data_IF_300508185286
#
_entry.id   IF_300508185286
#
_cell.length_a   1.000
_cell.length_b   1.000
_cell.length_c   1.000
_cell.angle_alpha   90.00
_cell.angle_beta   90.00
_cell.angle_gamma   90.00
#
_symmetry.space_group_name_H-M   'P 1'
#
loop_
_entity.id
_entity.type
_entity.pdbx_description
1 polymer ?
#
# COMPACT_ATOMS: atom_id res chain seq x y z
N UNK A 1 -14.97 65.97 -15.51
CA UNK A 1 -14.18 65.37 -14.05
C UNK A 1 -15.00 64.24 -13.67
N UNK A 2 -15.75 63.62 -14.36
CA UNK A 2 -16.45 62.39 -14.03
C UNK A 2 -15.93 61.23 -14.78
N UNK A 3 -15.25 61.50 -15.83
CA UNK A 3 -15.17 60.56 -16.69
C UNK A 3 -13.39 60.19 -16.11
N UNK A 4 -13.04 60.80 -15.93
CA UNK A 4 -12.11 60.78 -15.00
C UNK A 4 -11.69 59.03 -13.58
N UNK A 5 -13.00 59.60 -12.78
CA UNK A 5 -13.24 58.56 -12.15
C UNK A 5 -13.78 57.03 -12.03
N UNK A 6 -14.45 57.36 -13.62
CA UNK A 6 -14.80 55.94 -14.12
C UNK A 6 -13.93 54.87 -14.44
N UNK A 7 -13.03 55.65 -14.60
CA UNK A 7 -11.31 54.81 -14.68
C UNK A 7 -10.42 54.31 -13.76
N UNK A 8 -10.64 55.09 -12.60
CA UNK A 8 -9.90 54.56 -11.29
C UNK A 8 -10.82 53.32 -10.30
N UNK A 9 -12.55 53.60 -11.30
CA UNK A 9 -13.23 52.61 -10.59
C UNK A 9 -12.61 51.10 -11.52
N UNK A 10 -12.79 51.46 -12.34
CA UNK A 10 -12.40 49.49 -13.09
C UNK A 10 -10.81 49.38 -12.80
N UNK A 11 -9.80 50.67 -12.68
CA UNK A 11 -8.57 50.29 -12.61
C UNK A 11 -8.14 49.53 -11.02
N UNK A 12 -9.35 49.58 -10.08
CA UNK A 12 -9.16 49.52 -8.92
C UNK A 12 -9.93 47.28 -9.01
N UNK A 13 -10.18 47.36 -10.22
CA UNK A 13 -10.93 45.91 -10.13
C UNK A 13 -10.06 44.82 -10.91
N UNK A 14 -9.06 45.09 -11.06
CA UNK A 14 -7.70 44.18 -11.84
C UNK A 14 -6.48 43.84 -10.55
N UNK A 15 -6.88 43.76 -9.11
CA UNK A 15 -6.07 43.51 -8.30
C UNK A 15 -7.04 42.23 -7.73
N UNK A 16 -8.02 41.41 -8.16
CA UNK A 16 -8.42 40.23 -7.64
C UNK A 16 -9.07 39.27 -8.50
N UNK A 17 -7.89 38.80 -9.12
CA UNK A 17 -7.61 37.35 -10.32
C UNK A 17 -6.67 36.67 -10.39
N UNK A 18 -6.53 36.22 -9.25
CA UNK A 18 -5.48 34.91 -9.29
C UNK A 18 -6.20 33.68 -7.99
N UNK A 19 -7.07 34.21 -7.73
CA UNK A 19 -7.81 32.83 -6.33
C UNK A 19 -9.07 32.16 -6.75
N UNK A 20 -9.34 32.98 -7.83
CA UNK A 20 -11.55 31.86 -7.82
C UNK A 20 -11.48 31.33 -9.19
N UNK A 21 -10.51 30.45 -9.46
CA UNK A 21 -10.63 28.97 -10.23
C UNK A 21 -10.58 27.80 -9.53
N UNK A 22 -10.60 27.89 -8.34
CA UNK A 22 -10.12 26.11 -7.98
C UNK A 22 -11.11 25.98 -6.91
N UNK A 23 -12.07 26.30 -6.68
CA UNK A 23 -13.03 25.93 -5.45
C UNK A 23 -13.88 25.53 -6.56
N UNK A 24 -14.63 25.48 -7.60
CA UNK A 24 -15.56 25.10 -8.44
C UNK A 24 -15.30 23.22 -9.16
N UNK A 25 -14.24 23.14 -9.69
CA UNK A 25 -13.41 22.18 -9.87
C UNK A 25 -13.40 21.17 -9.07
N UNK A 26 -13.03 21.41 -7.18
CA UNK A 26 -12.61 20.23 -6.35
C UNK A 26 -13.94 20.25 -6.18
N UNK A 27 -15.05 20.71 -5.77
CA UNK A 27 -16.39 20.19 -5.34
C UNK A 27 -17.36 19.42 -6.64
N UNK A 28 -17.32 19.84 -7.52
CA UNK A 28 -17.55 18.91 -8.73
C UNK A 28 -16.94 17.32 -8.79
N UNK A 29 -15.74 17.46 -8.36
CA UNK A 29 -15.05 16.04 -8.26
C UNK A 29 -15.19 15.29 -7.11
N UNK A 30 -15.30 16.07 -6.06
CA UNK A 30 -16.10 15.11 -4.59
C UNK A 30 -17.64 15.04 -4.80
N UNK A 31 -18.28 15.34 -5.63
CA UNK A 31 -19.87 15.58 -5.58
C UNK A 31 -20.17 13.85 -6.69
N UNK A 32 -18.64 13.96 -7.27
CA UNK A 32 -19.15 12.73 -8.71
C UNK A 32 -18.37 11.48 -8.47
N UNK A 33 -17.69 11.33 -6.72
CA UNK A 33 -16.83 10.01 -6.44
C UNK A 33 -18.56 9.08 -5.98
N UNK A 34 -17.80 7.62 -6.77
CA UNK A 34 -18.78 7.01 -6.48
C UNK A 34 -18.38 5.77 -5.50
N UNK A 35 -18.82 5.28 -5.07
CA UNK A 35 -18.16 4.00 -4.18
C UNK A 35 -18.90 2.56 -4.83
N UNK A 36 -17.47 1.63 -5.77
CA UNK A 36 -18.08 0.30 -6.18
C UNK A 36 -17.67 -0.59 -5.67
N UNK A 37 -17.96 -1.84 -6.19
CA UNK A 37 -17.21 -3.02 -5.39
C UNK A 37 -16.16 -3.56 -6.02
N UNK A 38 -15.07 -3.75 -6.22
CA UNK A 38 -14.28 -4.69 -6.63
C UNK A 38 -14.38 -5.55 -7.68
N UNK A 39 -14.55 -5.95 -8.47
CA UNK A 39 -14.89 -6.99 -9.19
C UNK A 39 -13.81 -7.85 -9.50
N UNK A 40 -14.67 -9.10 -9.46
CA UNK A 40 -13.59 -10.47 -9.50
C UNK A 40 -12.52 -10.56 -10.14
N UNK A 41 -13.06 -10.29 -11.76
CA UNK A 41 -12.23 -10.30 -13.15
C UNK A 41 -10.93 -9.06 -13.09
N UNK A 42 -10.81 -8.23 -11.36
CA UNK A 42 -10.19 -7.33 -11.64
C UNK A 42 -9.06 -8.05 -10.87
N UNK A 43 -8.15 -8.67 -11.06
CA UNK A 43 -6.73 -9.63 -11.07
C UNK A 43 -5.74 -8.91 -10.78
N UNK A 44 -5.54 -8.13 -10.50
CA UNK A 44 -4.48 -6.93 -9.76
C UNK A 44 -5.02 -6.57 -8.53
N UNK A 45 -6.44 -6.45 -8.36
CA UNK A 45 -6.95 -5.57 -7.18
C UNK A 45 -8.02 -6.18 -6.13
N UNK A 46 -8.34 -7.57 -7.00
CA UNK A 46 -9.53 -8.61 -6.32
C UNK A 46 -8.79 -8.76 -4.63
N UNK A 47 -9.51 -9.76 -3.60
CA UNK A 47 -8.77 -10.31 -2.40
C UNK A 47 -7.74 -9.17 -1.63
N UNK A 48 -8.25 -7.57 -1.96
CA UNK A 48 -7.82 -6.91 -0.59
C UNK A 48 -8.17 -7.23 0.51
N UNK A 49 -7.45 -6.20 1.72
CA UNK A 49 -8.50 -5.77 2.84
C UNK A 49 -9.86 -4.96 2.72
N UNK A 50 -10.12 -4.77 1.75
CA UNK A 50 -11.30 -3.90 1.47
C UNK A 50 -11.88 -4.28 0.30
N UNK A 51 -13.34 -3.98 -0.36
CA UNK A 51 -14.08 -4.66 -0.88
C UNK A 51 -14.48 -3.65 -2.22
N UNK A 52 -14.30 -2.61 -1.76
CA UNK A 52 -14.91 -1.42 -2.36
C UNK A 52 -14.07 -0.26 -3.02
N UNK A 53 -14.01 0.27 -3.91
CA UNK A 53 -13.21 1.31 -4.54
C UNK A 53 -13.86 2.35 -5.11
N UNK A 54 -13.46 3.62 -5.56
CA UNK A 54 -13.90 5.06 -5.89
C UNK A 54 -13.45 5.16 -7.00
N UNK A 55 -14.54 5.63 -8.04
CA UNK A 55 -14.71 5.63 -9.36
C UNK A 55 -15.38 7.51 -9.35
N UNK A 56 -14.21 8.15 -9.81
CA UNK A 56 -13.17 8.04 -11.10
C UNK A 56 -11.92 7.95 -10.13
N UNK A 57 -10.90 6.89 -10.41
CA UNK A 57 -9.62 6.76 -9.66
C UNK A 57 -8.51 7.60 -9.73
N UNK A 58 -7.11 7.54 -9.46
CA UNK A 58 -6.00 8.09 -9.50
C UNK A 58 -5.92 8.48 -10.62
N UNK A 59 -6.37 7.34 -11.97
CA UNK A 59 -5.45 7.63 -12.94
C UNK A 59 -6.75 8.03 -13.76
N UNK A 60 -8.22 8.29 -13.43
CA UNK A 60 -8.74 9.25 -14.03
C UNK A 60 -9.62 7.93 -14.85
N UNK A 61 -9.85 7.13 -14.67
CA UNK A 61 -10.43 5.69 -15.19
C UNK A 61 -11.92 6.09 -14.11
N UNK A 62 -13.03 6.26 -15.27
CA UNK A 62 -14.11 6.69 -14.51
C UNK A 62 -15.49 5.30 -14.63
N UNK A 63 -15.18 4.34 -15.63
CA UNK A 63 -15.55 3.10 -15.51
C UNK A 63 -15.08 1.86 -14.97
N UNK A 64 -15.33 0.56 -14.59
CA UNK A 64 -15.27 -0.27 -13.68
C UNK A 64 -14.45 -1.29 -15.03
N UNK A 65 -14.89 -1.14 -15.86
CA UNK A 65 -14.19 -2.21 -17.38
C UNK A 65 -13.19 -1.16 -18.01
N UNK A 66 -13.00 -0.32 -18.06
CA UNK A 66 -11.78 0.71 -17.68
C UNK A 66 -10.49 0.08 -17.26
N UNK A 67 -11.09 0.57 -16.22
CA UNK A 67 -10.09 -0.04 -14.26
C UNK A 67 -9.66 -1.23 -14.82
N UNK A 68 -10.77 -2.13 -14.85
CA UNK A 68 -10.02 -3.52 -15.07
C UNK A 68 -9.08 -4.24 -16.16
N UNK A 69 -9.67 -3.53 -17.61
CA UNK A 69 -8.16 -3.15 -18.65
C UNK A 69 -6.82 -2.92 -18.63
N UNK A 70 -7.42 -2.01 -18.36
CA UNK A 70 -5.66 -1.32 -17.77
C UNK A 70 -4.97 -1.45 -16.60
N UNK A 71 -5.55 -1.82 -15.99
CA UNK A 71 -4.75 -2.82 -15.08
C UNK A 71 -3.95 -3.78 -15.03
N UNK A 72 -4.34 -4.40 -16.25
CA UNK A 72 -3.94 -6.21 -16.30
C UNK A 72 -2.57 -5.82 -17.17
N UNK A 73 -2.24 -5.10 -17.85
CA UNK A 73 -0.90 -4.83 -18.10
C UNK A 73 0.44 -4.78 -16.79
N UNK A 74 -0.32 -4.52 -15.57
CA UNK A 74 0.53 -4.49 -14.85
C UNK A 74 1.37 -5.90 -13.98
N UNK A 75 0.20 -6.94 -14.04
CA UNK A 75 0.50 -8.07 -13.85
C UNK A 75 1.26 -8.64 -13.55
N UNK A 76 2.19 -8.55 -15.03
CA UNK A 76 3.49 -8.63 -15.61
C UNK A 76 4.81 -8.22 -14.36
N UNK A 77 4.73 -6.87 -13.95
CA UNK A 77 5.44 -6.75 -13.38
C UNK A 77 5.36 -6.86 -11.49
N UNK A 78 4.19 -7.30 -11.56
CA UNK A 78 3.56 -7.78 -9.96
C UNK A 78 4.57 -9.15 -9.81
N UNK A 79 4.07 -9.70 -10.90
CA UNK A 79 4.83 -11.53 -10.90
C UNK A 79 6.04 -11.30 -10.89
N UNK A 80 6.89 -10.38 -11.36
CA UNK A 80 8.30 -10.22 -10.79
C UNK A 80 8.50 -9.94 -9.83
N UNK A 81 8.03 -9.62 -9.00
CA UNK A 81 8.20 -9.78 -7.47
C UNK A 81 9.12 -8.61 -6.93
N UNK A 82 9.85 -7.64 -7.81
CA UNK A 82 11.12 -6.68 -7.33
C UNK A 82 10.41 -6.05 -6.00
N UNK A 83 9.66 -5.84 -5.54
CA UNK A 83 8.56 -5.05 -4.47
C UNK A 83 7.74 -5.65 -3.52
N UNK A 84 8.14 -6.42 -2.23
CA UNK A 84 6.66 -6.79 -1.64
C UNK A 84 5.25 -6.19 -1.75
N UNK A 85 5.64 -4.44 -1.73
CA UNK A 85 4.43 -3.56 -1.97
C UNK A 85 4.18 -3.25 -3.39
N UNK A 86 4.54 -3.68 -4.00
CA UNK A 86 4.01 -3.22 -5.64
C UNK A 86 2.76 -3.00 -6.22
N UNK A 87 2.12 -4.64 -5.76
CA UNK A 87 0.46 -5.04 -5.65
C UNK A 87 -0.08 -3.48 -4.86
N UNK A 88 0.42 -3.31 -3.79
CA UNK A 88 -0.58 -2.51 -2.52
C UNK A 88 -0.42 -0.97 -3.23
N UNK A 89 0.27 -0.09 -4.15
CA UNK A 89 1.12 0.55 -4.97
C UNK A 89 0.19 0.94 -5.51
N UNK A 90 -0.05 -0.19 -6.53
CA UNK A 90 -0.15 -0.03 -7.83
C UNK A 90 -2.42 0.24 -7.48
N UNK A 91 -2.60 -0.97 -6.52
CA UNK A 91 -4.10 -1.03 -6.57
C UNK A 91 -4.26 0.20 -5.65
N UNK A 92 -3.70 0.99 -5.01
CA UNK A 92 -3.85 2.71 -4.58
C UNK A 92 -4.26 3.79 -5.45
N UNK A 93 -3.60 3.44 -6.71
CA UNK A 93 -3.89 4.21 -7.90
C UNK A 93 -5.40 3.48 -9.00
N UNK A 94 -5.62 2.19 -9.20
CA UNK A 94 -5.89 1.50 -9.72
C UNK A 94 -7.61 1.31 -9.27
N UNK A 95 -7.29 0.94 -7.97
CA UNK A 95 -8.64 0.56 -6.83
C UNK A 95 -8.61 1.61 -5.37
N UNK A 96 -8.38 2.80 -5.55
CA UNK A 96 -8.42 3.20 -4.41
C UNK A 96 -9.23 3.57 -3.64
N UNK A 97 -9.26 2.61 -2.48
CA UNK A 97 -10.10 2.85 -0.97
C UNK A 97 -11.37 3.41 -0.78
N UNK A 98 -12.54 3.27 -1.31
CA UNK A 98 -13.82 3.78 -0.72
C UNK A 98 -13.63 4.58 0.61
N UNK A 99 -12.48 6.28 0.81
CA UNK A 99 -13.02 6.85 1.60
C UNK A 99 -13.21 8.31 1.28
N UNK A 100 -13.60 9.31 2.00
CA UNK A 100 -12.99 10.74 2.14
C UNK A 100 -12.64 11.34 2.88
N UNK A 101 -11.52 12.07 2.66
CA UNK A 101 -10.85 12.17 0.83
C UNK A 101 -10.12 11.19 0.78
N UNK A 102 -9.99 10.99 -0.66
CA UNK A 102 -9.79 10.30 -1.57
C UNK A 102 -8.02 9.61 -1.20
N UNK A 103 -7.75 9.15 -0.18
CA UNK A 103 -6.39 9.04 -0.16
C UNK A 103 -5.54 8.06 -1.01
N UNK A 104 -4.13 9.06 -1.33
CA UNK A 104 -3.19 8.90 -2.09
C UNK A 104 -2.07 7.63 -1.63
N UNK A 105 -1.37 7.32 -2.58
CA UNK A 105 -0.15 6.96 -1.93
C UNK A 105 0.99 7.62 -1.42
N UNK A 106 1.62 7.73 -0.62
CA UNK A 106 3.01 8.35 0.12
C UNK A 106 3.97 8.18 -1.05
N UNK A 107 4.56 9.68 -1.06
CA UNK A 107 5.78 9.82 -2.38
C UNK A 107 6.79 8.22 -2.04
N UNK A 108 7.41 8.36 -0.70
CA UNK A 108 8.13 7.13 -0.32
C UNK A 108 7.56 5.78 -0.81
N UNK A 109 6.32 4.93 -0.90
CA UNK A 109 5.79 4.34 -1.61
C UNK A 109 6.20 3.82 -2.76
N UNK A 110 5.89 5.23 -3.75
CA UNK A 110 5.93 5.18 -5.33
C UNK A 110 7.77 5.11 -5.27
N UNK A 111 8.33 6.22 -4.80
CA UNK A 111 9.99 5.54 -5.03
C UNK A 111 10.59 4.68 -4.65
N UNK A 112 9.98 3.78 -3.12
CA UNK A 112 10.34 2.79 -2.96
C UNK A 112 10.30 1.66 -4.24
N UNK A 113 8.95 1.31 -4.80
CA UNK A 113 8.74 0.73 -6.11
C UNK A 113 9.56 0.79 -6.88
N UNK A 114 9.23 2.17 -7.38
CA UNK A 114 10.15 3.03 -8.47
C UNK A 114 11.67 1.68 -8.60
N UNK A 115 12.56 2.10 -7.58
CA UNK A 115 13.96 2.03 -7.03
C UNK A 115 13.96 0.52 -7.63
N UNK A 116 13.17 -0.10 -6.92
CA UNK A 116 13.11 -2.09 -7.23
C UNK A 116 12.93 -2.24 -8.35
N UNK A 117 11.58 -1.90 -8.89
CA UNK A 117 11.21 -2.32 -10.01
C UNK A 117 10.95 -1.86 -11.77
N UNK A 118 12.11 -0.23 -11.71
CA UNK A 118 12.35 0.41 -12.71
C UNK A 118 13.52 -0.30 -13.18
N UNK A 119 14.00 -0.98 -12.57
CA UNK A 119 16.02 -1.60 -13.13
C UNK A 119 15.04 -3.08 -13.77
N UNK A 120 14.12 -3.42 -13.52
CA UNK A 120 13.53 -4.55 -14.22
C UNK A 120 12.93 -4.10 -15.88
N UNK A 121 11.54 -3.09 -15.62
CA UNK A 121 11.42 -2.59 -16.68
C UNK A 121 12.46 -2.29 -17.85
N UNK A 122 13.66 -1.56 -17.56
CA UNK A 122 14.86 -1.25 -18.05
C UNK A 122 15.21 -2.41 -19.14
N UNK A 123 15.37 -3.21 -17.96
CA UNK A 123 15.95 -4.34 -18.68
C UNK A 123 15.24 -5.28 -19.99
N UNK A 124 13.66 -4.78 -20.48
CA UNK A 124 13.15 -5.13 -20.97
C UNK A 124 12.81 -3.95 -21.90
N UNK A 125 13.62 -2.99 -22.00
CA UNK A 125 13.62 -1.68 -22.26
C UNK A 125 12.07 -0.77 -22.41
N UNK A 126 11.20 -1.20 -21.40
CA UNK A 126 10.57 0.15 -20.31
C UNK A 126 11.00 0.71 -19.98
N UNK A 127 10.87 1.79 -19.85
CA UNK A 127 10.96 2.92 -18.79
C UNK A 127 9.55 3.43 -17.59
N UNK A 128 10.40 3.67 -16.44
CA UNK A 128 9.14 3.98 -15.98
C UNK A 128 8.27 5.27 -16.17
N UNK A 129 6.91 5.11 -16.43
CA UNK A 129 5.86 5.54 -16.80
C UNK A 129 5.50 6.72 -16.09
N UNK A 130 5.22 8.24 -16.90
CA UNK A 130 5.23 9.37 -16.54
C UNK A 130 3.59 9.47 -15.33
N UNK A 131 2.77 8.65 -15.83
CA UNK A 131 1.43 8.45 -14.93
C UNK A 131 2.06 8.20 -13.40
N UNK A 132 2.94 7.45 -13.34
CA UNK A 132 3.33 7.09 -11.91
C UNK A 132 4.80 7.58 -12.11
N UNK A 133 4.74 9.31 -12.07
CA UNK A 133 5.53 9.97 -11.53
C UNK A 133 5.72 10.04 -10.30
N UNK A 134 6.63 9.74 -8.79
CA UNK A 134 6.44 10.09 -7.74
C UNK A 134 6.40 11.28 -7.04
N UNK A 135 6.59 12.25 -7.81
CA UNK A 135 6.50 13.72 -7.68
C UNK A 135 4.73 14.27 -7.12
N UNK A 136 4.29 13.44 -8.34
CA UNK A 136 2.72 13.81 -7.61
C UNK A 136 2.04 13.57 -6.71
N UNK A 137 2.81 12.38 -5.89
CA UNK A 137 2.98 12.17 -4.41
C UNK A 137 3.05 13.19 -3.07
N UNK A 138 2.61 13.42 -2.10
CA UNK A 138 3.24 13.98 -1.04
C UNK A 138 3.49 12.68 -0.25
N UNK A 139 4.33 13.49 1.03
CA UNK A 139 4.80 12.87 1.90
C UNK A 139 3.85 12.54 2.93
N UNK A 140 2.83 13.80 3.27
CA UNK A 140 2.14 14.60 3.90
C UNK A 140 0.91 13.53 4.31
N UNK A 141 0.45 12.95 6.02
CA UNK A 141 -1.00 12.16 6.17
C UNK A 141 -2.15 13.13 5.82
N UNK A 142 -2.92 12.17 5.69
CA UNK A 142 -3.24 11.08 5.52
C UNK A 142 -2.43 10.20 3.82
N UNK A 143 -2.05 9.44 4.18
CA UNK A 143 -1.23 8.65 2.77
C UNK A 143 -0.73 7.31 2.69
N UNK A 144 -1.22 6.13 1.80
CA UNK A 144 -0.97 5.00 1.76
C UNK A 144 0.47 4.61 1.93
N UNK A 145 1.84 4.04 3.16
CA UNK A 145 2.78 3.72 3.34
C UNK A 145 2.53 1.74 3.06
N UNK A 146 3.70 1.51 2.73
CA UNK A 146 4.11 0.47 3.06
C UNK A 146 4.25 -0.33 4.37
N UNK A 147 3.26 -1.24 5.00
CA UNK A 147 3.57 -1.71 6.06
C UNK A 147 4.96 -1.97 6.99
N UNK A 148 5.57 -1.58 7.46
CA UNK A 148 6.53 -1.66 8.21
C UNK A 148 6.17 -2.87 8.71
N UNK A 149 7.47 -3.64 8.16
CA UNK A 149 7.96 -5.22 8.56
C UNK A 149 7.71 -5.00 10.22
N UNK A 150 6.57 -6.13 10.88
CA UNK A 150 7.10 -6.20 12.40
C UNK A 150 8.52 -6.14 12.73
N UNK A 151 8.80 -5.46 13.41
CA UNK A 151 10.29 -5.65 13.63
C UNK A 151 10.07 -6.80 14.63
N UNK A 152 10.22 -7.85 14.39
CA UNK A 152 10.86 -9.13 15.57
C UNK A 152 11.68 -8.22 16.14
N UNK A 153 11.70 -7.72 16.90
CA UNK A 153 13.20 -7.35 18.30
C UNK A 153 13.21 -8.35 18.39
N UNK A 154 14.73 -8.03 17.66
CA UNK A 154 15.71 -9.66 18.08
C UNK A 154 15.66 -9.41 19.39
N UNK A 155 15.96 -10.12 19.99
CA UNK A 155 15.62 -10.44 21.66
C UNK A 155 17.72 -10.21 21.85
N UNK A 156 17.98 -9.06 22.15
CA UNK A 156 19.42 -8.16 22.18
C UNK A 156 19.87 -9.86 23.13
N UNK A 157 20.68 -9.91 22.08
CA UNK A 157 21.78 -11.14 22.72
C UNK A 157 21.89 -10.95 24.26
N UNK A 158 21.59 -11.80 25.22
CA UNK A 158 21.54 -11.69 26.40
C UNK A 158 23.04 -11.93 26.50
N UNK A 159 23.98 -10.86 27.04
CA UNK A 159 25.44 -11.12 27.46
C UNK A 159 25.48 -12.48 28.26
N UNK A 160 26.09 -13.61 27.69
CA UNK A 160 26.03 -14.84 28.18
C UNK A 160 26.73 -14.96 29.29
N UNK A 161 26.24 -14.23 30.93
CA UNK A 161 26.50 -14.42 32.34
C UNK A 161 27.32 -15.59 32.42
N UNK A 162 28.54 -16.00 32.60
CA UNK A 162 28.90 -17.69 33.30
C UNK A 162 28.19 -18.20 34.86
N UNK A 163 27.85 -18.70 34.93
CA UNK A 163 27.15 -18.68 36.10
C UNK A 163 28.11 -19.26 37.12
N UNK A 164 28.63 -18.72 37.94
CA UNK A 164 29.81 -19.81 39.00
C UNK A 164 28.69 -20.26 39.89
N UNK A 165 29.20 -21.58 40.38
CA UNK A 165 28.37 -22.59 40.95
C UNK A 165 27.80 -22.63 42.52
N UNK A 166 26.48 -21.69 42.61
CA UNK A 166 26.07 -22.03 43.92
C UNK A 166 24.62 -21.85 43.56
N UNK A 167 23.28 -21.89 42.64
CA UNK A 167 22.29 -21.90 42.95
C UNK A 167 21.73 -22.89 41.62
N UNK A 168 21.68 -24.38 42.49
CA UNK A 168 20.93 -25.51 42.02
C UNK A 168 19.83 -25.37 43.13
N UNK A 169 18.63 -25.07 42.13
CA UNK A 169 17.91 -24.99 43.16
C UNK A 169 16.20 -25.27 41.82
N UNK A 170 16.06 -26.33 41.58
CA UNK A 170 14.65 -26.84 40.70
C UNK A 170 14.01 -26.31 40.11
N UNK A 171 13.95 -26.42 38.65
CA UNK A 171 12.66 -26.54 37.85
C UNK A 171 13.33 -27.71 36.68
N UNK A 172 12.40 -28.57 36.81
CA UNK A 172 12.46 -30.23 36.19
C UNK A 172 12.03 -29.71 34.41
N UNK A 173 12.74 -30.35 33.81
CA UNK A 173 12.76 -30.99 32.07
C UNK A 173 11.43 -30.37 31.58
N UNK A 174 11.39 -29.90 30.78
CA UNK A 174 11.13 -29.82 29.22
C UNK A 174 12.47 -29.85 27.98
N UNK A 175 12.34 -31.23 27.66
CA UNK A 175 13.38 -31.58 26.41
C UNK A 175 12.43 -31.10 25.14
N UNK A 176 13.07 -30.49 24.85
CA UNK A 176 12.49 -30.84 23.27
C UNK A 176 12.84 -31.65 22.59
N UNK A 177 11.55 -32.53 22.02
CA UNK A 177 11.45 -33.93 21.28
C UNK A 177 12.30 -33.45 20.05
N UNK A 178 13.06 -34.17 19.49
CA UNK A 178 13.90 -34.51 18.03
C UNK A 178 12.44 -34.58 16.93
N UNK A 179 12.84 -33.82 15.52
CA UNK A 179 11.71 -33.63 14.97
C UNK A 179 12.46 -34.62 13.80
N UNK A 180 12.21 -35.85 13.47
CA UNK A 180 12.40 -36.39 12.15
C UNK A 180 11.55 -35.80 10.95
N UNK A 181 12.30 -36.00 9.98
CA UNK A 181 12.30 -35.29 8.99
C UNK A 181 11.34 -37.23 7.64
N UNK A 182 10.11 -37.06 7.92
CA UNK A 182 9.91 -38.35 7.22
C UNK A 182 9.76 -37.83 5.85
N UNK A 183 10.28 -38.26 4.86
CA UNK A 183 10.26 -38.03 3.70
C UNK A 183 8.42 -38.29 3.02
N UNK A 184 7.83 -38.15 2.86
CA UNK A 184 6.38 -38.83 1.99
C UNK A 184 5.36 -37.76 1.69
N UNK A 185 4.70 -37.42 0.35
CA UNK A 185 4.62 -36.48 -0.22
C UNK A 185 2.68 -36.52 0.27
N UNK A 186 2.39 -35.52 1.16
CA UNK A 186 1.14 -34.94 1.29
C UNK A 186 0.70 -34.01 2.35
N UNK A 187 0.42 -32.84 1.71
CA UNK A 187 0.29 -31.74 2.21
C UNK A 187 -0.67 -31.45 3.70
N UNK A 188 -0.77 -31.98 4.75
CA UNK A 188 -1.49 -32.01 5.70
C UNK A 188 -1.07 -32.13 7.24
N UNK A 189 -0.61 -31.03 7.64
CA UNK A 189 -0.31 -31.21 9.55
C UNK A 189 -1.38 -31.62 9.99
N UNK A 190 -1.34 -32.62 10.67
CA UNK A 190 -1.97 -33.45 11.77
C UNK A 190 -1.30 -32.77 13.15
N UNK A 191 -1.33 -32.24 13.85
CA UNK A 191 -0.94 -32.25 15.45
C UNK A 191 -2.06 -32.99 16.48
N UNK A 192 -1.86 -34.24 16.68
CA UNK A 192 -2.67 -34.93 17.65
C UNK A 192 -1.64 -35.02 18.88
N UNK A 193 -2.80 -33.53 19.82
CA UNK A 193 -2.44 -34.00 21.09
C UNK A 193 -3.09 -34.99 22.10
N UNK A 194 -2.02 -36.04 22.09
CA UNK A 194 -2.19 -37.15 23.30
C UNK A 194 -1.97 -36.76 24.57
N UNK A 195 -2.42 -36.28 25.49
CA UNK A 195 -2.56 -36.43 27.10
C UNK A 195 -2.00 -37.71 27.22
N UNK A 196 -0.83 -37.71 28.28
CA UNK A 196 -0.29 -38.90 28.81
C UNK A 196 -0.89 -38.76 30.16
N UNK A 197 -1.62 -40.03 30.50
CA UNK A 197 -2.60 -39.70 32.24
C UNK A 197 -0.85 -39.49 33.05
N UNK A 198 -0.78 -38.60 33.84
CA UNK A 198 0.31 -39.59 34.62
C UNK A 198 -0.02 -40.76 35.80
N UNK A 199 1.09 -41.83 36.44
CA UNK A 199 0.80 -42.56 36.98
C UNK A 199 1.40 -41.75 38.47
N UNK A 200 -0.28 -42.50 39.00
CA UNK A 200 -0.08 -42.97 40.28
C UNK A 200 -1.71 -44.17 40.59
#
# INVERSE_FOLDING_TARGET
MHRLLFFIAIGLRMLASAEWEDWSMSSEIRSNRRCIDIPSNMSLCKDLNYTQMVLPNLLDHETVPEAVSQSTIWLQLVDQNCFPHTRLFLCTLFAPLCFDPLVKPCRSLCEDTRRHCEPIMKKHRYSWPVILNCSKFEEKDPCVRAPKAAQKTTPTARIAVRPTDSIIKKMNNNSCGECEMNTKPSNRMICSSKFRKPFT
#
